data_IF_346891792534
#
_entry.id   IF_346891792534
#
_cell.length_a   1.000
_cell.length_b   1.000
_cell.length_c   1.000
_cell.angle_alpha   90.00
_cell.angle_beta   90.00
_cell.angle_gamma   90.00
#
_symmetry.space_group_name_H-M   'P 1'
#
loop_
_entity.id
_entity.type
_entity.pdbx_description
1 polymer ?
#
# COMPACT_ATOMS: atom_id res chain seq x y z
N UNK A 1 4.87 -3.79 22.13
CA UNK A 1 5.55 -3.06 21.33
C UNK A 1 5.30 -3.90 20.13
N UNK A 2 4.72 -2.54 18.98
CA UNK A 2 4.12 -3.67 17.65
C UNK A 2 5.52 -3.10 17.17
N UNK A 3 5.53 -4.50 16.42
CA UNK A 3 7.30 -4.77 15.61
C UNK A 3 7.18 -3.92 14.35
N UNK A 4 5.55 -4.03 13.83
CA UNK A 4 5.58 -3.78 12.31
C UNK A 4 4.88 -1.97 12.88
N UNK A 5 5.70 -1.10 12.34
CA UNK A 5 5.25 0.40 12.93
C UNK A 5 4.72 0.90 11.46
N UNK A 6 5.22 0.33 10.26
CA UNK A 6 4.68 0.63 8.83
C UNK A 6 4.60 -0.25 7.77
N UNK A 7 3.92 -0.60 7.29
CA UNK A 7 3.46 -1.63 6.05
C UNK A 7 2.87 -0.98 5.10
N UNK A 8 3.47 -1.69 3.38
CA UNK A 8 3.27 -1.05 2.38
C UNK A 8 3.08 -2.38 1.51
N UNK A 9 2.06 -2.68 0.65
CA UNK A 9 2.04 -3.31 -0.70
C UNK A 9 2.41 -2.66 -1.86
N UNK A 10 3.87 -2.83 -2.49
CA UNK A 10 4.21 -1.60 -3.53
C UNK A 10 3.60 -2.50 -4.62
N UNK A 11 3.94 -3.64 -4.64
CA UNK A 11 3.65 -4.60 -6.09
C UNK A 11 3.28 -4.20 -6.72
N UNK A 12 1.52 -3.77 -7.00
CA UNK A 12 1.01 -3.85 -7.96
C UNK A 12 1.20 -2.44 -8.96
N UNK A 13 2.29 -1.44 -8.28
CA UNK A 13 2.66 -0.23 -9.11
C UNK A 13 4.17 -1.18 -10.24
N UNK A 14 4.28 -2.05 -10.07
CA UNK A 14 5.64 -2.75 -10.46
C UNK A 14 5.03 -3.09 -12.02
N UNK A 15 3.90 -3.22 -11.92
CA UNK A 15 3.89 -4.21 -12.98
C UNK A 15 4.30 -3.98 -14.34
N UNK A 16 4.23 -2.41 -14.75
CA UNK A 16 4.78 -1.30 -16.01
C UNK A 16 6.01 -1.96 -15.87
N UNK A 17 6.87 -1.87 -14.97
CA UNK A 17 8.66 -2.17 -15.32
C UNK A 17 8.88 -3.28 -15.10
N UNK A 18 7.52 -4.26 -14.56
CA UNK A 18 8.14 -5.84 -14.61
C UNK A 18 7.87 -6.65 -16.08
N UNK A 19 6.90 -5.48 -16.85
CA UNK A 19 6.36 -6.23 -18.01
C UNK A 19 7.46 -5.55 -19.44
N UNK A 20 7.86 -4.55 -18.87
CA UNK A 20 9.53 -3.67 -19.99
C UNK A 20 10.52 -4.53 -19.48
N UNK A 21 10.45 -5.75 -18.80
CA UNK A 21 11.16 -6.64 -18.10
C UNK A 21 11.13 -8.01 -18.46
N UNK A 22 9.87 -8.37 -19.71
CA UNK A 22 9.86 -9.82 -20.01
C UNK A 22 9.13 -10.42 -18.58
N UNK A 23 8.82 -9.94 -17.61
CA UNK A 23 8.27 -10.57 -16.22
C UNK A 23 7.13 -10.26 -15.67
N UNK A 24 6.74 -11.14 -15.22
CA UNK A 24 4.91 -11.32 -14.95
C UNK A 24 5.05 -10.72 -13.30
N UNK A 25 4.06 -10.26 -13.28
CA UNK A 25 3.63 -9.30 -11.86
C UNK A 25 3.45 -10.91 -10.51
N UNK A 26 3.88 -10.75 -9.63
CA UNK A 26 3.64 -11.65 -8.74
C UNK A 26 2.70 -11.66 -7.81
N UNK A 27 2.11 -12.76 -7.04
CA UNK A 27 1.56 -12.89 -5.67
C UNK A 27 1.57 -11.39 -5.05
N UNK A 28 0.68 -10.11 -5.43
CA UNK A 28 0.08 -9.79 -4.71
C UNK A 28 -1.09 -9.02 -3.73
N UNK A 29 -1.26 -8.02 -2.86
CA UNK A 29 -2.19 -7.88 -1.95
C UNK A 29 -3.63 -7.85 -2.82
N UNK A 30 -4.59 -8.85 -2.58
CA UNK A 30 -5.76 -8.15 -3.46
C UNK A 30 -7.32 -7.89 -2.22
N UNK A 31 -8.46 -7.60 -2.84
CA UNK A 31 -9.27 -7.01 -1.57
C UNK A 31 -9.60 -7.89 -0.37
N UNK A 32 -9.92 -8.97 -0.45
CA UNK A 32 -9.90 -9.87 0.32
C UNK A 32 -8.83 -10.21 1.92
N UNK A 33 -7.94 -9.65 0.91
CA UNK A 33 -5.85 -9.58 1.82
C UNK A 33 -6.76 -8.90 3.52
N UNK A 34 -7.54 -7.78 2.52
CA UNK A 34 -7.74 -6.31 3.90
C UNK A 34 -8.96 -6.22 3.97
N UNK A 35 -9.47 -7.92 4.32
CA UNK A 35 -11.15 -7.91 5.08
C UNK A 35 -10.81 -7.27 6.54
N UNK A 36 -10.01 -7.39 7.21
CA UNK A 36 -9.66 -6.63 8.73
C UNK A 36 -9.35 -5.46 8.46
N UNK A 37 -9.53 -4.60 7.03
CA UNK A 37 -8.69 -3.43 6.73
C UNK A 37 -9.84 -2.22 8.31
N UNK A 38 -10.79 -2.24 8.39
CA UNK A 38 -11.42 -1.71 9.59
C UNK A 38 -11.69 -1.85 10.78
N UNK A 39 -10.87 -3.00 10.88
CA UNK A 39 -10.47 -3.49 12.54
C UNK A 39 -9.13 -2.49 12.75
N UNK A 40 -8.36 -2.80 11.83
CA UNK A 40 -7.06 -1.81 12.05
C UNK A 40 -7.21 -0.16 12.05
N UNK A 41 -8.31 0.05 11.47
CA UNK A 41 -8.54 1.30 12.07
C UNK A 41 -9.42 2.29 12.57
N UNK A 42 -10.43 1.11 13.70
CA UNK A 42 -10.83 0.78 14.68
C UNK A 42 -9.78 1.25 15.94
N UNK A 43 -8.38 0.00 15.65
CA UNK A 43 -7.60 -0.07 16.38
C UNK A 43 -6.19 0.73 16.27
N UNK A 44 -6.92 2.31 15.31
CA UNK A 44 -6.06 3.29 15.61
C UNK A 44 -4.59 3.15 14.69
N UNK A 45 -4.80 2.49 13.11
CA UNK A 45 -4.11 2.59 12.62
C UNK A 45 -4.55 3.26 11.18
N UNK A 46 -3.41 3.72 10.59
CA UNK A 46 -3.83 4.44 9.46
C UNK A 46 -3.54 3.81 8.36
N UNK A 47 -4.44 3.44 7.18
CA UNK A 47 -4.40 2.69 6.47
C UNK A 47 -4.80 3.96 5.03
N UNK A 48 -4.06 3.80 4.35
CA UNK A 48 -4.29 4.46 3.02
C UNK A 48 -4.47 4.06 1.77
N UNK A 49 -4.67 4.31 0.46
CA UNK A 49 -4.11 4.33 -0.93
C UNK A 49 -2.33 4.70 -0.91
N UNK A 50 -1.56 4.34 -1.66
CA UNK A 50 0.06 4.78 -2.23
C UNK A 50 -0.12 6.20 -2.18
N UNK A 51 -1.07 7.18 -3.05
CA UNK A 51 -1.49 8.28 -3.59
C UNK A 51 -1.91 9.16 -2.33
N UNK A 52 -1.74 8.72 -0.89
CA UNK A 52 -2.22 9.22 0.84
C UNK A 52 -3.84 9.62 0.67
N UNK A 53 -4.12 8.72 -0.54
CA UNK A 53 -5.97 8.68 -0.20
C UNK A 53 -6.35 7.93 0.62
N UNK A 54 -7.80 8.43 0.44
CA UNK A 54 -8.78 6.96 1.15
C UNK A 54 -8.33 5.85 0.47
N UNK A 55 -7.93 4.79 0.76
CA UNK A 55 -7.68 3.43 0.80
C UNK A 55 -9.58 3.14 0.05
N UNK A 56 -9.95 3.01 -1.89
CA UNK A 56 -10.81 2.89 -2.37
C UNK A 56 -10.30 1.39 -3.14
N UNK A 57 -10.16 0.33 -2.65
CA UNK A 57 -10.31 -0.74 -3.79
C UNK A 57 -11.83 -1.27 -4.78
N UNK A 58 -11.62 -2.12 -5.62
CA UNK A 58 -12.78 -2.64 -5.91
C UNK A 58 -13.30 -3.36 -5.07
N UNK A 59 -15.11 -3.96 -5.04
CA UNK A 59 -14.97 -5.36 -4.24
C UNK A 59 -14.71 -6.15 -5.64
N UNK A 60 -13.75 -6.41 -5.75
CA UNK A 60 -13.33 -7.73 -6.99
C UNK A 60 -12.60 -8.48 -6.47
N UNK A 61 -11.93 -9.98 -6.70
CA UNK A 61 -11.40 -11.10 -6.32
C UNK A 61 -9.52 -10.85 -6.86
N UNK A 62 -9.85 -10.44 -8.35
CA UNK A 62 -8.43 -10.52 -8.75
C UNK A 62 -7.96 -8.81 -9.30
N UNK A 63 -8.55 -8.04 -8.26
CA UNK A 63 -8.26 -6.73 -8.34
C UNK A 63 -6.27 -6.80 -7.73
N UNK A 64 -5.34 -6.02 -8.28
CA UNK A 64 -4.28 -5.91 -7.78
C UNK A 64 -4.81 -4.54 -6.89
N UNK A 65 -4.20 -4.56 -5.35
CA UNK A 65 -4.27 -3.51 -4.44
C UNK A 65 -2.95 -2.85 -4.23
N UNK A 66 -2.90 -1.29 -4.42
CA UNK A 66 -1.61 -1.11 -3.63
C UNK A 66 -1.83 0.14 -2.59
N UNK A 67 -1.12 -0.32 -1.63
CA UNK A 67 -1.94 0.26 0.07
C UNK A 67 -0.16 0.22 0.79
N UNK A 68 -0.70 1.44 1.64
CA UNK A 68 0.04 1.60 3.04
C UNK A 68 -0.65 1.75 4.43
N UNK A 69 -0.07 1.35 5.53
CA UNK A 69 -0.52 1.51 6.44
C UNK A 69 0.60 1.77 7.95
N UNK A 70 0.35 2.81 8.36
CA UNK A 70 1.09 3.08 9.51
C UNK A 70 0.76 3.40 10.91
N UNK A 71 1.23 2.96 12.00
CA UNK A 71 0.64 2.42 13.13
C UNK A 71 -0.39 3.34 14.07
N UNK A 72 0.41 4.69 13.52
CA UNK A 72 -0.30 6.10 14.15
C UNK A 72 0.43 7.41 13.29
N UNK A 73 -0.65 8.12 13.66
CA UNK A 73 -0.17 9.50 12.46
C UNK A 73 1.40 10.32 13.43
N UNK A 74 2.11 9.79 13.94
CA UNK A 74 3.04 10.31 14.33
C UNK A 74 4.69 9.54 13.06
N UNK A 75 3.81 8.09 12.79
CA UNK A 75 4.84 7.01 12.04
C UNK A 75 4.56 7.91 10.41
N UNK A 76 3.42 8.12 10.42
CA UNK A 76 2.77 8.63 8.70
C UNK A 76 2.96 9.76 8.45
N UNK A 77 3.86 10.48 9.84
CA UNK A 77 4.09 12.11 9.42
C UNK A 77 5.64 11.74 8.40
N UNK A 78 6.52 10.47 9.31
CA UNK A 78 7.78 10.57 8.80
C UNK A 78 8.20 9.44 7.89
N UNK A 79 6.72 8.88 7.77
CA UNK A 79 7.23 7.92 6.42
C UNK A 79 6.78 7.88 5.63
N UNK A 80 5.42 8.86 5.26
CA UNK A 80 4.97 8.77 4.00
C UNK A 80 5.37 9.59 3.19
N UNK A 81 5.83 11.03 3.39
CA UNK A 81 6.47 12.04 2.75
C UNK A 81 7.75 11.16 1.96
N UNK A 82 8.22 10.66 2.92
CA UNK A 82 9.85 9.84 2.28
C UNK A 82 9.29 8.47 1.24
N UNK A 83 7.89 8.01 1.36
CA UNK A 83 7.52 6.86 0.87
C UNK A 83 6.78 7.89 -0.68
N UNK A 84 6.12 8.49 -0.27
CA UNK A 84 6.18 9.47 -1.78
C UNK A 84 7.13 10.27 -2.58
N UNK A 85 8.04 10.40 -2.18
CA UNK A 85 9.07 11.17 -3.06
C UNK A 85 9.85 10.04 -3.58
N UNK A 86 10.27 8.56 -2.70
CA UNK A 86 10.74 7.45 -3.21
C UNK A 86 9.84 6.65 -4.82
N UNK A 87 8.64 7.23 -4.71
CA UNK A 87 7.73 5.99 -5.79
C UNK A 87 8.03 7.33 -6.89
N UNK A 88 7.47 8.95 -6.85
CA UNK A 88 7.64 9.66 -7.65
C UNK A 88 9.86 9.87 -8.36
N UNK A 89 10.10 9.41 -7.87
CA UNK A 89 11.66 9.70 -8.14
C UNK A 89 11.61 8.25 -9.01
N UNK A 90 11.06 7.41 -8.86
CA UNK A 90 11.04 6.44 -9.76
C UNK A 90 9.89 6.22 -10.64
N UNK A 91 8.99 7.52 -10.91
CA UNK A 91 7.75 7.30 -12.10
C UNK A 91 6.79 6.22 -11.94
N UNK A 92 6.60 5.72 -10.65
CA UNK A 92 5.35 4.95 -9.78
C UNK A 92 4.44 5.49 -9.56
N UNK A 93 4.52 6.95 -9.03
CA UNK A 93 3.49 7.92 -8.90
C UNK A 93 3.49 8.94 -10.00
#
# INVERSE_FOLDING_TARGET
SGHDRFVADLRPLMENVLRERGVSLGICCHPYDLCTELIAREAGVIVTGVRSERLDAPLAVEANVAWAGYANENIRMQIEPLLQAALVRRGLL
#
